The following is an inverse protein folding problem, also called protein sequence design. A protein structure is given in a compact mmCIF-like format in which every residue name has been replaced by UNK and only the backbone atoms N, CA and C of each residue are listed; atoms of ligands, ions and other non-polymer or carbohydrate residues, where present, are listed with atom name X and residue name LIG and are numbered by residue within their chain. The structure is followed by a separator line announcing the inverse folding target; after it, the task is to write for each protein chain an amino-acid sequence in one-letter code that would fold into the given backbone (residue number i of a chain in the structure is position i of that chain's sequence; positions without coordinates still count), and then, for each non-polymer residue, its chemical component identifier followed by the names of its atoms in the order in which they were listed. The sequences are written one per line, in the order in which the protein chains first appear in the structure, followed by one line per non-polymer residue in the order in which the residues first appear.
data_IF_712187758096
#
_entry.id   IF_712187758096
#
_cell.length_a   1.000
_cell.length_b   1.000
_cell.length_c   1.000
_cell.angle_alpha   90.00
_cell.angle_beta   90.00
_cell.angle_gamma   90.00
#
_symmetry.space_group_name_H-M   'P 1'
#
loop_
_entity.id
_entity.type
_entity.pdbx_description
1 polymer ?
#
# COMPACT_ATOMS: atom_id res chain seq x y z
N UNK A 1 -31.53 3.99 13.20
CA UNK A 1 -30.22 5.37 13.14
C UNK A 1 -29.15 5.39 13.57
N UNK A 2 -28.30 5.40 13.46
CA UNK A 2 -26.79 5.33 14.38
C UNK A 2 -25.94 6.00 13.05
N UNK A 3 -25.97 7.17 13.62
CA UNK A 3 -25.00 8.56 12.89
C UNK A 3 -23.72 7.84 12.77
N UNK A 4 -22.95 7.39 11.80
CA UNK A 4 -21.32 7.04 11.96
C UNK A 4 -20.58 8.41 11.90
N UNK A 5 -20.08 8.77 12.59
CA UNK A 5 -19.24 10.17 12.52
C UNK A 5 -18.28 9.63 11.89
N UNK A 6 -18.18 9.67 10.94
CA UNK A 6 -16.94 10.13 9.70
C UNK A 6 -15.96 10.93 10.37
N UNK A 7 -15.12 10.75 11.95
CA UNK A 7 -13.92 12.02 11.75
C UNK A 7 -13.07 11.80 10.45
N UNK A 8 -13.24 12.60 9.00
CA UNK A 8 -12.44 13.12 8.23
C UNK A 8 -11.40 14.14 9.22
N UNK A 9 -10.46 13.87 9.42
CA UNK A 9 -8.86 14.06 10.12
C UNK A 9 -9.23 14.87 8.16
N UNK A 10 -9.64 16.34 8.82
CA UNK A 10 -8.96 16.80 7.91
C UNK A 10 -7.55 17.24 7.45
N UNK A 11 -6.70 16.73 7.30
CA UNK A 11 -5.25 16.83 6.86
C UNK A 11 -5.38 17.72 5.77
N UNK A 12 -4.52 18.93 6.41
CA UNK A 12 -4.16 20.26 5.00
C UNK A 12 -4.28 19.49 3.81
N UNK A 13 -5.12 19.60 3.41
CA UNK A 13 -5.53 19.27 1.74
C UNK A 13 -4.14 19.79 0.84
N UNK A 14 -3.33 19.96 0.90
CA UNK A 14 -2.34 20.61 0.11
C UNK A 14 -1.98 19.32 -1.08
N UNK A 15 -2.39 19.31 -1.92
CA UNK A 15 -1.91 18.31 -3.20
C UNK A 15 -0.48 18.30 -3.39
N UNK A 16 0.59 19.15 -2.50
CA UNK A 16 1.91 19.54 -2.55
C UNK A 16 2.28 17.81 -1.47
N UNK A 17 2.44 16.97 -2.10
CA UNK A 17 3.43 15.58 -1.70
C UNK A 17 4.57 16.08 -0.72
N UNK A 18 5.17 16.99 -0.70
CA UNK A 18 6.66 17.33 -0.10
C UNK A 18 6.10 18.18 1.22
N UNK A 19 5.19 18.65 1.30
CA UNK A 19 4.70 19.26 2.90
C UNK A 19 4.04 18.15 3.74
N UNK A 20 3.76 17.01 3.00
CA UNK A 20 3.76 15.69 4.29
C UNK A 20 4.76 15.50 5.13
N UNK A 21 4.34 14.88 6.39
CA UNK A 21 5.21 14.67 7.07
C UNK A 21 5.78 13.40 6.65
N UNK A 22 7.12 12.64 6.79
CA UNK A 22 7.74 11.92 6.88
C UNK A 22 7.05 10.26 6.74
N UNK A 23 5.80 10.38 7.55
CA UNK A 23 5.43 8.89 8.09
C UNK A 23 4.23 8.47 7.15
N UNK A 24 3.38 9.86 6.55
CA UNK A 24 2.56 10.01 5.48
C UNK A 24 3.38 9.58 3.98
N UNK A 25 4.30 9.83 4.05
CA UNK A 25 5.25 9.27 3.06
C UNK A 25 5.41 8.41 2.40
N UNK A 26 5.91 8.28 3.83
CA UNK A 26 6.42 6.04 3.92
C UNK A 26 5.11 5.45 3.65
N UNK A 27 3.70 5.71 3.97
CA UNK A 27 2.60 5.07 4.03
C UNK A 27 2.42 5.11 2.59
N UNK A 28 2.55 6.42 2.01
CA UNK A 28 2.45 6.56 0.31
C UNK A 28 3.46 5.71 -0.55
N UNK A 29 4.76 5.74 0.05
CA UNK A 29 5.89 4.82 -0.97
C UNK A 29 5.50 3.38 -0.66
N UNK A 30 5.07 2.94 0.49
CA UNK A 30 4.26 1.86 0.77
C UNK A 30 3.36 1.21 -0.08
N UNK A 31 2.10 2.14 -0.73
CA UNK A 31 1.13 1.92 -1.33
C UNK A 31 1.56 1.88 -2.79
N UNK A 32 2.66 2.40 -3.12
CA UNK A 32 3.02 2.52 -4.85
C UNK A 32 3.76 0.99 -4.82
N UNK A 33 4.59 0.94 -3.60
CA UNK A 33 5.03 -0.93 -4.33
C UNK A 33 4.23 -1.43 -4.30
N UNK A 34 2.80 -1.26 -2.93
CA UNK A 34 1.93 -2.82 -3.63
C UNK A 34 0.97 -2.62 -4.58
N UNK A 35 1.08 -1.48 -5.52
CA UNK A 35 0.17 -1.47 -6.34
C UNK A 35 1.15 -1.67 -7.21
N UNK A 36 2.67 -1.90 -7.41
CA UNK A 36 3.79 -2.09 -8.52
C UNK A 36 3.71 -3.51 -8.53
N UNK A 37 3.52 -4.48 -7.40
CA UNK A 37 4.09 -5.79 -6.98
C UNK A 37 2.69 -6.31 -7.52
N UNK A 38 1.43 -5.60 -7.26
CA UNK A 38 -0.05 -6.45 -8.03
C UNK A 38 0.02 -6.21 -9.71
N UNK A 39 0.79 -5.09 -10.21
CA UNK A 39 0.74 -5.11 -11.53
C UNK A 39 1.51 -5.97 -12.03
N UNK A 40 2.43 -6.18 -11.59
CA UNK A 40 3.92 -6.80 -12.29
C UNK A 40 3.70 -8.41 -12.05
N UNK A 41 2.52 -8.78 -11.25
CA UNK A 41 1.63 -10.28 -11.00
C UNK A 41 0.38 -10.46 -11.71
N UNK A 42 -0.08 -9.36 -12.27
CA UNK A 42 -1.55 -9.23 -12.87
C UNK A 42 -2.30 -10.27 -13.32
N UNK A 43 -1.34 -10.51 -14.85
CA UNK A 43 -1.15 -11.88 -15.47
C UNK A 43 -0.81 -12.98 -15.04
N UNK A 44 0.19 -13.42 -13.36
CA UNK A 44 -0.15 -14.53 -13.12
C UNK A 44 -0.89 -15.18 -12.69
N UNK A 45 -1.38 -16.55 -12.60
CA UNK A 45 -2.19 -17.56 -11.99
C UNK A 45 -1.33 -18.74 -11.19
N UNK A 46 -2.46 -18.41 -9.69
CA UNK A 46 -1.89 -19.39 -8.56
C UNK A 46 -0.90 -19.79 -8.28
N UNK A 47 -0.01 -20.63 -8.28
CA UNK A 47 1.35 -20.69 -7.14
C UNK A 47 2.04 -19.79 -7.92
N UNK A 48 1.88 -19.51 -9.38
CA UNK A 48 3.69 -18.72 -10.06
C UNK A 48 3.19 -17.24 -9.24
N UNK A 49 1.86 -16.86 -9.39
CA UNK A 49 1.88 -15.42 -8.78
C UNK A 49 1.97 -15.06 -7.26
N UNK A 50 1.85 -16.53 -6.54
CA UNK A 50 2.32 -16.05 -5.46
C UNK A 50 3.79 -16.49 -5.05
N UNK A 51 4.65 -16.80 -5.83
CA UNK A 51 5.99 -17.15 -5.86
C UNK A 51 6.53 -16.18 -6.35
N UNK A 52 5.94 -15.07 -7.50
CA UNK A 52 6.64 -14.07 -8.27
C UNK A 52 6.22 -12.85 -7.08
N UNK A 53 5.07 -13.02 -6.21
CA UNK A 53 4.57 -11.75 -5.32
C UNK A 53 5.82 -11.99 -4.22
N UNK A 54 6.08 -13.02 -3.49
CA UNK A 54 7.20 -13.14 -2.38
C UNK A 54 8.36 -12.92 -3.14
N UNK A 55 8.78 -13.29 -3.88
CA UNK A 55 10.39 -12.15 -4.76
C UNK A 55 10.37 -11.31 -4.90
N UNK A 56 9.22 -9.99 -4.99
CA UNK A 56 9.01 -8.82 -5.46
C UNK A 56 8.75 -8.33 -3.78
N UNK A 57 7.99 -8.70 -3.17
CA UNK A 57 8.18 -8.69 -1.45
C UNK A 57 9.63 -8.35 -0.78
N UNK A 58 10.18 -9.98 -1.49
CA UNK A 58 11.74 -9.90 -0.44
C UNK A 58 12.98 -8.87 -1.14
N UNK A 59 12.29 -8.29 -2.52
CA UNK A 59 13.40 -6.86 -3.00
C UNK A 59 12.96 -5.58 -1.96
N UNK A 60 12.14 -5.57 -1.71
CA UNK A 60 11.51 -4.41 -0.93
C UNK A 60 12.42 -4.47 0.55
N UNK A 61 12.48 -3.24 0.90
CA UNK A 61 13.67 -2.96 2.38
C UNK A 61 12.90 -3.67 3.44
N UNK A 62 13.37 -4.06 4.23
CA UNK A 62 13.16 -4.51 5.23
C UNK A 62 12.18 -3.84 6.81
N UNK A 63 12.58 -2.19 6.51
CA UNK A 63 11.98 -1.42 7.62
C UNK A 63 10.33 -1.27 6.72
N UNK A 64 10.77 -1.29 5.80
CA UNK A 64 9.03 -0.95 4.57
C UNK A 64 8.28 -2.16 4.51
N UNK A 65 8.65 -3.39 4.65
CA UNK A 65 7.80 -4.40 4.50
C UNK A 65 6.65 -4.30 5.14
N UNK A 66 6.77 -4.33 6.45
CA UNK A 66 5.28 -4.61 6.93
C UNK A 66 4.23 -3.39 6.63
N UNK A 67 4.37 -2.33 6.15
CA UNK A 67 3.82 -1.56 5.61
C UNK A 67 3.08 -1.45 3.99
N UNK A 68 4.12 -2.26 3.40
CA UNK A 68 3.76 -2.92 2.38
C UNK A 68 2.82 -4.10 2.21
N UNK A 69 2.86 -4.88 2.99
CA UNK A 69 2.18 -6.22 3.33
C UNK A 69 0.87 -5.77 3.84
N UNK A 70 0.49 -4.67 4.90
CA UNK A 70 -0.59 -4.07 5.14
C UNK A 70 -1.24 -3.56 4.27
N UNK A 71 -0.39 -2.77 3.01
CA UNK A 71 -1.21 -2.19 1.92
C UNK A 71 -1.93 -3.52 0.53
N UNK A 72 -1.13 -3.94 0.53
CA UNK A 72 -1.40 -5.89 -0.22
C UNK A 72 -2.56 -6.02 0.39
N UNK A 73 -2.64 -6.17 1.88
CA UNK A 73 -3.82 -6.99 2.32
C UNK A 73 -5.03 -6.09 2.22
N UNK A 74 -5.04 -4.84 2.50
CA UNK A 74 -6.56 -3.77 1.78
C UNK A 74 -6.63 -3.48 1.12
N UNK A 75 -6.21 -4.09 -0.03
CA UNK A 75 -5.79 -4.04 -1.57
C UNK A 75 -6.35 -5.62 -2.34
N UNK A 76 -6.69 -6.83 -1.67
CA UNK A 76 -6.74 -7.68 -1.77
C UNK A 76 -7.93 -8.38 -1.46
N UNK A 77 -9.38 -7.37 -0.45
CA UNK A 77 -10.16 -7.77 0.31
C UNK A 77 -11.26 -7.25 -0.50
N UNK A 78 -11.16 -6.61 -1.80
CA UNK A 78 -11.69 -5.56 -2.96
C UNK A 78 -11.81 -6.08 -4.28
#
# INVERSE_FOLDING_TARGET
MTASNTTALAGNGSFNLALLPPADRALMDADKQACLIRWKVRDLKGPEKQRQGNVLLAAVPESARPAVVAALKARAGK
#
